data_IF_303371817730
#
_entry.id   IF_303371817730
#
_cell.length_a   1.000
_cell.length_b   1.000
_cell.length_c   1.000
_cell.angle_alpha   90.00
_cell.angle_beta   90.00
_cell.angle_gamma   90.00
#
_symmetry.space_group_name_H-M   'P 1'
#
loop_
_entity.id
_entity.type
_entity.pdbx_description
1 polymer ?
#
# COMPACT_ATOMS: atom_id res chain seq x y z
N UNK A 1 -10.29 -6.36 -9.76
CA UNK A 1 -10.69 -5.97 -8.51
C UNK A 1 -12.03 -4.38 -8.34
N UNK A 2 -12.56 -4.71 -7.84
CA UNK A 2 -13.60 -3.73 -7.81
C UNK A 2 -13.46 -3.56 -6.23
N UNK A 3 -14.09 -1.50 -5.97
CA UNK A 3 -13.74 -0.70 -4.84
C UNK A 3 -13.49 -1.96 -3.31
N UNK A 4 -14.90 -2.41 -3.63
CA UNK A 4 -15.38 -3.70 -2.58
C UNK A 4 -14.10 -4.64 -1.84
N UNK A 5 -13.25 -4.71 -3.10
CA UNK A 5 -12.07 -5.75 -2.95
C UNK A 5 -10.65 -4.93 -2.80
N UNK A 6 -10.54 -3.75 -3.30
CA UNK A 6 -9.18 -3.07 -2.97
C UNK A 6 -9.34 -2.69 -1.70
N UNK A 7 -10.48 -1.62 -0.87
CA UNK A 7 -10.15 -1.50 0.35
C UNK A 7 -9.92 -2.65 1.26
N UNK A 8 -10.15 -3.68 1.87
CA UNK A 8 -10.01 -4.92 2.42
C UNK A 8 -8.21 -4.57 2.42
N UNK A 9 -8.38 -5.13 1.11
CA UNK A 9 -6.67 -5.55 0.61
C UNK A 9 -5.78 -4.22 1.35
N UNK A 10 -5.94 -2.94 1.19
CA UNK A 10 -5.25 -2.12 1.40
C UNK A 10 -5.34 -1.38 2.94
N UNK A 11 -5.89 -1.96 3.67
CA UNK A 11 -6.90 -1.42 5.16
C UNK A 11 -5.55 -2.96 6.10
N UNK A 12 -5.46 -4.65 5.15
CA UNK A 12 -4.54 -5.43 5.48
C UNK A 12 -3.03 -5.02 5.45
N UNK A 13 -2.70 -4.65 4.54
CA UNK A 13 -1.73 -3.96 4.29
C UNK A 13 -1.14 -3.29 5.02
N UNK A 14 -1.67 -1.95 5.55
CA UNK A 14 -2.13 -0.72 6.78
C UNK A 14 -1.73 -1.53 7.78
N UNK A 15 -2.05 -2.58 8.06
CA UNK A 15 -1.95 -3.08 9.28
C UNK A 15 -0.69 -3.76 9.35
N UNK A 16 -0.47 -4.44 8.78
CA UNK A 16 0.75 -5.40 8.57
C UNK A 16 2.17 -4.61 8.70
N UNK A 17 1.88 -3.16 8.11
CA UNK A 17 3.09 -2.02 7.90
C UNK A 17 3.11 -1.51 9.34
N UNK A 18 2.16 -1.27 10.03
CA UNK A 18 2.16 -0.57 11.06
C UNK A 18 2.71 -1.62 12.39
N UNK A 19 2.63 -2.95 12.09
CA UNK A 19 3.25 -4.03 12.82
C UNK A 19 4.63 -4.33 12.81
N UNK A 20 5.12 -3.81 11.90
CA UNK A 20 6.52 -4.01 10.96
C UNK A 20 7.13 -3.00 11.87
N UNK A 21 6.38 -1.57 11.76
CA UNK A 21 6.83 -0.42 12.11
C UNK A 21 7.04 -0.47 13.89
N UNK A 22 5.90 -0.92 14.64
CA UNK A 22 5.95 -1.53 16.23
C UNK A 22 6.85 -2.65 16.27
N UNK A 23 7.23 -3.40 15.71
CA UNK A 23 8.24 -4.60 16.13
C UNK A 23 9.94 -4.17 15.74
N UNK A 24 10.18 -3.30 14.57
CA UNK A 24 11.00 -2.61 14.48
C UNK A 24 11.89 -1.31 15.56
N UNK A 25 10.73 -0.54 15.88
CA UNK A 25 10.72 0.30 17.08
C UNK A 25 11.18 1.76 16.41
N UNK A 26 11.31 1.94 14.81
CA UNK A 26 11.80 2.75 14.03
C UNK A 26 10.37 3.10 12.82
N UNK A 27 10.52 4.38 12.95
CA UNK A 27 9.50 5.74 11.87
C UNK A 27 9.88 5.91 10.63
N UNK A 28 10.66 4.90 9.90
CA UNK A 28 11.00 4.27 8.53
C UNK A 28 9.91 3.81 7.62
N UNK A 29 8.91 3.58 8.37
CA UNK A 29 7.62 3.39 7.19
C UNK A 29 6.33 4.68 6.96
N UNK A 30 6.99 5.51 8.23
CA UNK A 30 5.87 6.75 7.39
C UNK A 30 5.51 6.89 6.70
N UNK A 31 6.65 7.26 5.88
CA UNK A 31 6.09 7.65 4.40
C UNK A 31 5.08 6.74 3.78
N UNK A 32 5.58 5.59 3.91
CA UNK A 32 4.95 4.05 2.85
C UNK A 32 3.46 4.19 3.59
N UNK A 33 3.48 4.13 5.22
CA UNK A 33 1.86 4.20 5.84
C UNK A 33 1.15 5.24 5.28
N UNK A 34 2.05 6.51 5.05
CA UNK A 34 1.37 7.40 4.96
C UNK A 34 0.14 7.29 3.69
N UNK A 35 1.24 7.16 2.69
CA UNK A 35 0.58 6.65 1.18
C UNK A 35 -0.38 5.91 1.09
N UNK A 36 -0.57 4.81 1.79
CA UNK A 36 -2.03 4.09 2.22
C UNK A 36 -2.76 4.55 2.85
N UNK A 37 -2.57 5.54 3.95
CA UNK A 37 -3.73 5.94 4.07
C UNK A 37 -4.66 7.27 3.64
N UNK A 38 -3.50 7.49 2.73
CA UNK A 38 -4.45 8.39 1.48
C UNK A 38 -4.61 8.13 0.04
N UNK A 39 -4.27 6.76 0.00
CA UNK A 39 -4.63 6.09 -0.95
C UNK A 39 -6.07 5.29 -0.50
N UNK A 40 -6.21 4.98 0.95
CA UNK A 40 -7.65 4.37 1.40
C UNK A 40 -8.93 5.52 1.47
N UNK A 41 -8.72 6.46 1.69
CA UNK A 41 -9.36 7.59 2.30
C UNK A 41 -9.46 8.37 0.97
N UNK A 42 -8.83 8.45 -0.49
CA UNK A 42 -9.04 8.85 -1.79
C UNK A 42 -9.83 7.63 -2.48
N UNK A 43 -10.13 6.53 -2.66
CA UNK A 43 -10.66 5.17 -2.59
C UNK A 43 -12.25 5.44 -2.01
N UNK A 44 -11.89 5.63 -0.33
CA UNK A 44 -13.17 6.37 -0.05
C UNK A 44 -14.75 6.74 -0.64
N UNK A 45 -13.48 8.35 -1.07
CA UNK A 45 -14.27 9.08 -1.59
C UNK A 45 -14.51 9.31 -2.80
N UNK A 46 -13.79 8.38 -3.82
CA UNK A 46 -13.95 7.84 -5.46
C UNK A 46 -13.47 8.88 -5.77
N UNK A 47 -12.36 9.81 -5.57
CA UNK A 47 -11.48 10.51 -5.56
C UNK A 47 -10.33 10.05 -6.20
N UNK A 48 -10.05 8.76 -6.23
CA UNK A 48 -8.20 8.13 -6.41
C UNK A 48 -8.18 8.35 -8.25
N UNK A 49 -7.15 9.47 -8.27
CA UNK A 49 -6.55 9.86 -9.78
C UNK A 49 -5.27 9.39 -9.86
N UNK A 50 -4.56 8.76 -8.49
CA UNK A 50 -3.42 8.34 -8.77
C UNK A 50 -2.95 7.02 -8.27
N UNK A 51 -2.22 6.56 -8.57
CA UNK A 51 -1.62 5.57 -7.52
C UNK A 51 -0.49 6.10 -6.41
N UNK A 52 -1.18 6.17 -5.48
CA UNK A 52 0.17 6.65 -4.62
C UNK A 52 1.36 5.57 -3.87
N UNK A 53 1.09 4.60 -4.08
CA UNK A 53 1.88 3.69 -3.52
C UNK A 53 2.66 2.92 -4.43
N UNK A 54 2.54 3.19 -5.88
CA UNK A 54 3.19 2.66 -6.93
C UNK A 54 4.58 2.59 -6.37
N UNK A 55 5.45 2.79 -5.43
CA UNK A 55 6.63 2.63 -4.88
C UNK A 55 6.91 2.10 -3.96
N UNK A 56 5.96 1.97 -3.24
CA UNK A 56 5.92 1.46 -1.56
C UNK A 56 7.03 -0.05 -1.77
N UNK A 57 6.20 -1.20 -2.50
CA UNK A 57 7.16 -2.38 -2.66
C UNK A 57 8.74 -2.02 -2.62
N UNK A 58 9.26 -1.53 -3.88
CA UNK A 58 11.12 -0.83 -3.65
C UNK A 58 11.34 -0.13 -2.56
N UNK A 59 10.45 1.05 -2.06
CA UNK A 59 10.80 1.76 -0.86
C UNK A 59 10.77 1.16 0.15
N UNK A 60 10.08 -0.44 0.81
CA UNK A 60 10.52 -1.28 1.92
C UNK A 60 11.45 -2.13 1.53
N UNK A 61 11.99 -2.24 0.52
CA UNK A 61 13.35 -3.03 0.21
C UNK A 61 14.39 -2.10 0.58
N UNK A 62 14.76 -1.04 -0.48
CA UNK A 62 14.98 -0.07 0.46
C UNK A 62 16.08 0.39 2.20
N UNK A 63 14.32 0.35 2.85
CA UNK A 63 14.74 0.27 3.98
C UNK A 63 15.25 -0.87 5.00
N UNK A 64 14.55 -2.02 4.19
CA UNK A 64 14.51 -3.41 5.24
C UNK A 64 15.34 -4.73 4.77
N UNK A 65 15.34 -4.58 3.18
CA UNK A 65 16.55 -5.33 2.13
C UNK A 65 15.84 -7.11 2.42
N UNK A 66 14.42 -7.11 2.83
CA UNK A 66 13.81 -7.86 3.29
C UNK A 66 12.73 -8.64 1.84
N UNK A 67 13.60 -9.59 1.10
CA UNK A 67 12.99 -9.89 -0.13
C UNK A 67 11.95 -10.59 0.10
N UNK A 68 12.41 -11.69 0.85
CA UNK A 68 11.49 -12.84 1.42
C UNK A 68 10.34 -12.38 2.11
N UNK A 69 9.80 -11.69 2.57
CA UNK A 69 8.80 -10.66 3.38
C UNK A 69 7.47 -11.10 2.39
N UNK A 70 6.24 -11.85 3.30
CA UNK A 70 5.40 -11.72 2.04
C UNK A 70 4.49 -10.49 2.22
N UNK A 71 5.08 -9.61 2.96
CA UNK A 71 4.51 -8.33 3.21
C UNK A 71 4.93 -7.78 1.23
N UNK A 72 5.63 -7.82 0.98
CA UNK A 72 6.25 -7.34 -0.45
C UNK A 72 5.43 -7.39 -1.40
N UNK A 73 5.14 -9.08 -1.52
CA UNK A 73 4.49 -9.57 -2.39
C UNK A 73 2.85 -8.72 -2.80
N UNK A 74 2.13 -9.00 -1.60
CA UNK A 74 1.37 -8.20 -1.30
C UNK A 74 1.32 -6.43 -1.57
N UNK A 75 2.18 -5.58 -1.41
CA UNK A 75 2.09 -4.41 -1.70
C UNK A 75 2.18 -4.28 -3.19
N UNK A 76 3.48 -4.84 -3.84
CA UNK A 76 3.29 -5.14 -5.41
C UNK A 76 2.42 -5.67 -6.01
N UNK A 77 1.39 -6.53 -5.33
CA UNK A 77 0.27 -7.15 -5.93
C UNK A 77 -1.15 -5.46 -6.23
N UNK A 78 -1.43 -5.14 -4.58
CA UNK A 78 -2.17 -3.82 -4.19
C UNK A 78 -1.91 -2.55 -5.19
N UNK A 79 -0.19 -2.73 -5.78
CA UNK A 79 -0.16 -1.30 -6.71
C UNK A 79 -0.41 -1.81 -7.78
N UNK A 80 -0.31 -2.70 -8.30
CA UNK A 80 -0.97 -3.50 -9.64
C UNK A 80 -2.31 -3.04 -9.98
N UNK A 81 -2.85 -3.85 -8.42
CA UNK A 81 -4.54 -3.74 -8.90
C UNK A 81 -4.90 -2.53 -8.48
N UNK A 82 -4.50 -1.66 -7.89
CA UNK A 82 -4.33 -0.27 -7.74
C UNK A 82 -4.75 0.45 -9.12
N UNK A 83 -3.65 0.64 -9.85
CA UNK A 83 -3.30 0.83 -10.96
C UNK A 83 -4.36 0.61 -12.25
N UNK A 84 -4.73 -0.75 -11.98
CA UNK A 84 -5.76 -1.53 -12.93
C UNK A 84 -7.06 -0.54 -12.57
N UNK A 85 -7.70 -0.12 -11.37
CA UNK A 85 -8.71 0.23 -10.95
C UNK A 85 -8.56 1.49 -11.38
N UNK A 86 -7.64 2.38 -11.38
CA UNK A 86 -7.46 3.64 -11.36
C UNK A 86 -7.57 3.57 -13.33
N UNK A 87 -7.35 3.05 -13.86
CA UNK A 87 -7.20 2.82 -15.44
C UNK A 87 -8.66 2.82 -16.07
N UNK A 88 -9.48 2.22 -15.12
CA UNK A 88 -10.92 1.79 -15.65
C UNK A 88 -11.85 2.95 -15.63
N UNK A 89 -10.85 3.68 -14.52
CA UNK A 89 -12.46 4.43 -13.94
C UNK A 89 -11.72 6.26 -14.12
N UNK A 90 -11.03 6.11 -14.83
CA UNK A 90 -10.83 7.61 -15.57
C UNK A 90 -11.41 7.18 -17.01
#
# INVERSE_FOLDING_TARGET
MSKNELEPLIKSILVDLRNVELMRGESYLHAIIRSYENTLRDLLKDCLTENLIKSSPREYLEIYSDYENPLVEQMDFAQKQLQKYINHHI
#
